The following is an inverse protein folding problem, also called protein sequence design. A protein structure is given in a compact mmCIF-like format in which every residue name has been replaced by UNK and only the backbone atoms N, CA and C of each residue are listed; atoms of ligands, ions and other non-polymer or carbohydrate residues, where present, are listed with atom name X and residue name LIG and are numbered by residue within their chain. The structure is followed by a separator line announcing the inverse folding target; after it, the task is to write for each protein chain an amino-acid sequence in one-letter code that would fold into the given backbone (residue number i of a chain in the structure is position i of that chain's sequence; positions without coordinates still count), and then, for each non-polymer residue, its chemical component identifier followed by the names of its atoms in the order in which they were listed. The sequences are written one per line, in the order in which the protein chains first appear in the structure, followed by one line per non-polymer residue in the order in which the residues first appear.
data_IF_581742937272
#
_entry.id   IF_581742937272
#
_cell.length_a   1.000
_cell.length_b   1.000
_cell.length_c   1.000
_cell.angle_alpha   90.00
_cell.angle_beta   90.00
_cell.angle_gamma   90.00
#
_symmetry.space_group_name_H-M   'P 1'
#
loop_
_entity.id
_entity.type
_entity.pdbx_description
1 polymer ?
#
# COMPACT_ATOMS: atom_id res chain seq x y z
N UNK A 1 9.43 -19.12 -3.22
CA UNK A 1 9.19 -20.10 -4.71
C UNK A 1 9.89 -19.23 -5.67
N UNK A 2 11.41 -19.54 -6.06
CA UNK A 2 11.34 -19.00 -7.26
C UNK A 2 10.93 -18.94 -8.38
N UNK A 3 10.95 -17.67 -9.11
CA UNK A 3 9.81 -17.56 -10.14
C UNK A 3 10.95 -17.75 -11.38
N UNK A 4 10.03 -18.44 -12.45
CA UNK A 4 10.83 -18.30 -13.95
C UNK A 4 10.61 -17.38 -14.86
N UNK A 5 10.90 -17.32 -15.96
CA UNK A 5 11.07 -16.11 -16.96
C UNK A 5 9.22 -16.04 -17.28
N UNK A 6 8.34 -17.12 -17.61
CA UNK A 6 7.01 -17.21 -17.53
C UNK A 6 6.25 -16.34 -16.15
N UNK A 7 6.29 -16.73 -15.31
CA UNK A 7 5.82 -16.65 -14.26
C UNK A 7 6.00 -14.80 -14.13
N UNK A 8 7.00 -14.60 -14.01
CA UNK A 8 7.43 -12.32 -14.11
C UNK A 8 6.72 -11.94 -15.45
N UNK A 9 6.51 -12.41 -16.47
CA UNK A 9 5.69 -12.55 -17.79
C UNK A 9 4.48 -12.29 -17.38
N UNK A 10 4.16 -13.21 -16.71
CA UNK A 10 2.19 -13.13 -16.09
C UNK A 10 2.15 -12.73 -15.23
N UNK A 11 3.19 -12.11 -14.08
CA UNK A 11 2.54 -11.12 -13.15
C UNK A 11 3.14 -9.34 -13.51
N UNK A 12 4.09 -8.98 -14.42
CA UNK A 12 4.13 -8.00 -15.30
C UNK A 12 2.54 -7.42 -16.30
N UNK A 13 1.88 -8.66 -16.76
CA UNK A 13 0.35 -8.33 -17.55
C UNK A 13 -0.32 -8.48 -15.97
N UNK A 14 -0.14 -8.97 -15.42
CA UNK A 14 -1.29 -9.36 -14.41
C UNK A 14 -1.08 -7.69 -13.37
N UNK A 15 -0.03 -7.03 -13.10
CA UNK A 15 0.34 -6.09 -11.98
C UNK A 15 -0.16 -4.59 -12.56
N UNK A 16 -0.21 -4.47 -13.96
CA UNK A 16 -1.24 -3.94 -15.18
C UNK A 16 -2.46 -3.94 -15.26
N UNK A 17 -3.09 -4.86 -15.80
CA UNK A 17 -4.00 -5.16 -15.43
C UNK A 17 -4.69 -6.62 -15.03
N UNK A 18 -5.42 -6.45 -13.86
CA UNK A 18 -5.67 -7.98 -13.22
C UNK A 18 -6.98 -8.19 -13.80
N UNK A 19 -7.75 -7.62 -14.68
CA UNK A 19 -9.34 -7.55 -15.21
C UNK A 19 -9.45 -8.63 -16.61
N UNK A 20 -7.81 -8.75 -17.23
CA UNK A 20 -7.44 -9.67 -18.37
C UNK A 20 -7.99 -10.96 -18.28
N UNK A 21 -8.73 -12.13 -18.98
CA UNK A 21 -9.24 -13.23 -18.63
C UNK A 21 -7.76 -14.01 -19.12
N UNK A 22 -7.85 -15.09 -18.56
CA UNK A 22 -6.30 -15.87 -18.48
C UNK A 22 -6.46 -16.24 -19.49
N UNK A 23 -7.16 -16.12 -20.79
CA UNK A 23 -6.55 -16.75 -22.28
C UNK A 23 -5.51 -15.45 -23.19
N UNK A 24 -6.56 -14.53 -22.48
CA UNK A 24 -5.41 -13.94 -23.39
C UNK A 24 -4.19 -12.94 -22.52
N UNK A 25 -3.77 -13.55 -21.48
CA UNK A 25 -2.68 -13.85 -20.54
C UNK A 25 -2.05 -14.48 -21.49
N UNK A 26 -2.41 -15.94 -21.38
CA UNK A 26 -1.78 -17.04 -22.14
C UNK A 26 -0.96 -16.84 -23.50
N UNK A 27 -1.99 -16.69 -24.34
CA UNK A 27 -1.61 -15.98 -25.52
C UNK A 27 -0.55 -15.03 -25.29
N UNK A 28 -0.48 -14.28 -24.50
CA UNK A 28 0.73 -12.67 -24.49
C UNK A 28 2.05 -13.64 -23.98
N UNK A 29 2.09 -14.23 -23.52
CA UNK A 29 2.80 -15.25 -23.06
C UNK A 29 3.56 -16.20 -23.75
N UNK A 30 2.68 -16.37 -25.28
CA UNK A 30 3.33 -17.81 -25.36
C UNK A 30 2.60 -19.08 -24.66
N UNK A 31 1.69 -19.24 -23.73
CA UNK A 31 0.33 -20.88 -23.08
C UNK A 31 -0.06 -20.70 -23.70
N UNK A 32 -0.70 -21.99 -23.40
CA UNK A 32 -2.32 -22.14 -23.88
C UNK A 32 -3.13 -21.77 -22.32
N UNK A 33 -4.70 -21.82 -22.04
CA UNK A 33 -4.71 -21.16 -21.52
C UNK A 33 -4.50 -22.34 -19.84
N UNK A 34 -5.11 -23.41 -20.07
CA UNK A 34 -4.50 -24.38 -18.70
C UNK A 34 -3.50 -24.48 -18.15
N UNK A 35 -2.54 -24.23 -18.54
CA UNK A 35 -0.96 -23.92 -18.07
C UNK A 35 -0.82 -22.78 -17.40
N UNK A 36 -1.29 -21.86 -17.85
CA UNK A 36 -0.86 -20.42 -17.68
C UNK A 36 -2.18 -20.29 -16.69
N UNK A 37 -2.97 -20.72 -16.56
CA UNK A 37 -4.45 -20.70 -15.15
C UNK A 37 -3.36 -21.36 -13.82
N UNK A 38 -2.96 -23.07 -14.45
CA UNK A 38 -2.17 -23.12 -13.27
C UNK A 38 -1.17 -22.45 -12.72
N UNK A 39 -0.80 -21.65 -13.55
CA UNK A 39 0.71 -20.77 -12.48
C UNK A 39 0.11 -19.61 -12.48
N UNK A 40 -1.02 -19.19 -12.57
CA UNK A 40 -1.35 -18.09 -11.56
C UNK A 40 -2.28 -18.63 -10.37
N UNK A 41 -2.72 -19.85 -10.59
CA UNK A 41 -3.31 -20.02 -9.59
C UNK A 41 -1.62 -20.59 -8.53
N UNK A 42 -1.04 -21.27 -9.06
CA UNK A 42 0.16 -21.63 -8.47
C UNK A 42 1.05 -20.06 -7.29
N UNK A 43 0.81 -19.10 -8.20
CA UNK A 43 1.62 -17.33 -7.66
C UNK A 43 0.50 -17.02 -6.38
N UNK A 44 -1.18 -17.31 -6.37
CA UNK A 44 -1.78 -16.85 -5.66
C UNK A 44 -1.40 -17.79 -4.46
N UNK A 45 -1.31 -19.10 -4.26
CA UNK A 45 -1.33 -19.91 -3.32
C UNK A 45 -0.08 -19.79 -2.85
N UNK A 46 1.03 -19.26 -3.82
CA UNK A 46 2.14 -19.09 -2.63
C UNK A 46 2.50 -17.62 -1.92
N UNK A 47 1.45 -16.75 -2.28
CA UNK A 47 1.37 -15.49 -1.89
C UNK A 47 1.99 -14.26 -2.68
N UNK A 48 2.88 -14.65 -3.91
CA UNK A 48 3.24 -13.47 -4.49
C UNK A 48 2.06 -12.66 -5.20
N UNK A 49 1.07 -12.99 -5.60
CA UNK A 49 -0.04 -12.38 -5.97
C UNK A 49 -1.22 -12.24 -4.70
N UNK A 50 -0.99 -11.77 -3.83
CA UNK A 50 -1.62 -11.51 -2.69
C UNK A 50 -3.20 -11.30 -2.65
N UNK A 51 -3.55 -10.13 -3.26
CA UNK A 51 -4.92 -10.24 -3.81
C UNK A 51 -4.75 -8.88 -5.12
N UNK A 52 -6.46 -8.79 -5.70
CA UNK A 52 -6.56 -8.48 -6.74
C UNK A 52 -7.71 -7.34 -6.23
N UNK A 53 -7.56 -5.96 -6.36
CA UNK A 53 -8.32 -5.14 -5.89
C UNK A 53 -8.69 -4.11 -7.07
N UNK A 54 -9.76 -3.35 -6.89
CA UNK A 54 -10.07 -1.95 -7.57
C UNK A 54 -9.01 -1.01 -7.67
N UNK A 55 -8.42 -0.13 -7.98
CA UNK A 55 -7.53 1.23 -8.09
C UNK A 55 -8.86 2.35 -8.16
N UNK A 56 -9.06 2.83 -6.96
CA UNK A 56 -9.95 4.07 -6.82
C UNK A 56 -9.39 5.74 -7.07
N UNK A 57 -9.58 6.43 -7.63
CA UNK A 57 -9.25 7.60 -7.94
C UNK A 57 -10.09 8.59 -6.95
N UNK A 58 -8.66 9.09 -5.74
CA UNK A 58 -9.09 9.76 -4.74
C UNK A 58 -9.43 11.15 -4.59
N UNK A 59 -9.93 11.87 -6.04
CA UNK A 59 -10.16 12.82 -6.29
C UNK A 59 -11.70 12.98 -6.30
N UNK A 60 -12.01 11.64 -7.04
CA UNK A 60 -13.13 11.41 -7.21
C UNK A 60 -14.04 10.73 -6.34
N UNK A 61 -13.32 10.13 -5.18
CA UNK A 61 -14.09 10.08 -3.70
C UNK A 61 -13.99 10.81 -2.62
N UNK A 62 -13.69 12.09 -2.92
CA UNK A 62 -13.12 13.40 -2.09
C UNK A 62 -12.47 13.01 -1.07
N UNK A 63 -11.20 12.41 -1.65
CA UNK A 63 -10.00 12.35 -0.54
C UNK A 63 -8.80 12.75 -1.08
N UNK A 64 -8.61 13.56 -2.01
CA UNK A 64 -7.67 14.35 -3.04
C UNK A 64 -6.34 14.19 -2.06
N UNK A 65 -6.78 15.02 -0.79
CA UNK A 65 -5.60 15.73 -0.27
C UNK A 65 -4.73 14.68 0.73
N UNK A 66 -3.34 14.62 0.36
CA UNK A 66 -2.88 13.62 0.72
C UNK A 66 -1.59 14.37 1.93
N UNK A 67 -1.69 13.48 2.95
CA UNK A 67 -0.63 14.26 4.42
C UNK A 67 0.23 13.06 4.82
N UNK A 68 1.61 13.01 4.43
CA UNK A 68 2.67 12.23 5.30
C UNK A 68 2.77 12.82 6.68
N UNK A 69 2.24 12.32 7.72
CA UNK A 69 2.48 12.50 8.98
C UNK A 69 4.27 11.57 9.41
N UNK A 70 5.17 12.53 10.02
CA UNK A 70 6.18 11.87 10.43
C UNK A 70 5.99 12.00 12.15
N UNK A 71 5.98 10.86 12.77
CA UNK A 71 5.90 11.11 14.33
C UNK A 71 7.44 10.73 14.81
N UNK A 72 7.80 10.91 15.55
CA UNK A 72 8.81 10.74 16.64
C UNK A 72 8.10 10.28 18.01
N UNK A 73 9.20 9.52 18.66
CA UNK A 73 8.79 9.28 19.76
C UNK A 73 9.78 9.13 20.71
N UNK A 74 9.70 9.37 22.48
CA UNK A 74 10.97 8.52 23.45
C UNK A 74 10.11 6.91 24.04
N UNK A 75 9.14 6.36 23.32
CA UNK A 75 8.88 5.48 24.01
C UNK A 75 9.46 4.32 22.56
N UNK A 76 10.20 3.36 23.50
CA UNK A 76 10.50 2.30 22.06
C UNK A 76 10.02 1.04 22.98
N UNK A 77 9.04 0.88 23.31
CA UNK A 77 8.75 -0.41 23.92
C UNK A 77 7.45 -0.95 23.24
N UNK A 78 7.50 -2.19 23.13
CA UNK A 78 6.48 -3.11 22.39
C UNK A 78 4.90 -2.51 22.62
N UNK A 79 4.82 -2.40 23.81
CA UNK A 79 3.22 -1.80 24.35
C UNK A 79 2.85 -0.52 23.78
N UNK A 80 3.49 0.08 23.58
CA UNK A 80 3.36 0.94 23.32
C UNK A 80 3.14 1.53 21.58
N UNK A 81 3.87 0.74 20.73
CA UNK A 81 3.55 0.17 19.50
C UNK A 81 2.89 -0.53 18.84
N UNK A 82 2.24 -1.34 19.74
CA UNK A 82 0.85 -2.30 19.86
C UNK A 82 -0.15 -0.99 20.05
N UNK A 83 -0.32 -0.31 21.03
CA UNK A 83 -1.40 0.51 21.53
C UNK A 83 -1.75 2.11 20.22
N UNK A 84 -0.47 1.75 19.54
CA UNK A 84 -0.11 3.29 18.55
C UNK A 84 -0.79 2.48 17.48
N UNK A 85 -0.38 1.35 16.39
CA UNK A 85 -0.39 0.41 16.02
C UNK A 85 -2.45 -0.04 15.52
N UNK A 86 -2.59 -0.41 16.47
CA UNK A 86 -4.29 -0.64 17.20
C UNK A 86 -5.06 1.23 16.87
N UNK A 87 -4.62 1.82 17.69
CA UNK A 87 -5.47 3.47 17.56
C UNK A 87 -5.43 3.53 15.83
N UNK A 88 -4.34 3.53 14.99
CA UNK A 88 -4.01 3.62 14.15
C UNK A 88 -4.74 2.92 12.68
N UNK A 89 -5.21 1.69 12.81
CA UNK A 89 -6.53 0.90 12.33
C UNK A 89 -7.86 1.30 12.60
N UNK A 90 -8.29 1.97 13.19
CA UNK A 90 -9.17 2.66 13.31
C UNK A 90 -9.36 3.98 12.89
N UNK A 91 -8.27 3.83 11.84
CA UNK A 91 -8.69 5.39 11.06
C UNK A 91 -9.02 5.09 9.90
N UNK A 92 -9.92 4.94 9.05
CA UNK A 92 -9.93 4.81 7.58
C UNK A 92 -9.19 5.72 6.63
N UNK A 93 -9.26 6.85 7.22
CA UNK A 93 -8.19 7.69 6.48
C UNK A 93 -6.54 7.10 6.40
N UNK A 94 -6.03 6.67 7.33
CA UNK A 94 -4.54 5.92 7.10
C UNK A 94 -5.08 4.96 6.18
N UNK A 95 -3.80 5.37 5.24
CA UNK A 95 -3.95 4.27 4.34
C UNK A 95 -2.79 3.54 4.31
N UNK A 96 -1.49 3.96 4.44
CA UNK A 96 -0.10 3.38 5.11
C UNK A 96 0.34 3.60 6.35
N UNK A 97 0.85 2.71 6.82
CA UNK A 97 2.14 3.02 8.61
C UNK A 97 2.92 1.97 8.39
N UNK A 98 4.28 2.70 8.51
CA UNK A 98 5.62 2.06 8.26
C UNK A 98 6.18 3.06 9.59
N UNK A 99 6.84 1.79 10.23
CA UNK A 99 7.84 1.59 11.26
C UNK A 99 9.43 2.50 10.32
N UNK A 100 10.03 3.16 11.20
CA UNK A 100 10.96 3.79 9.98
C UNK A 100 12.31 3.26 10.83
N UNK A 101 13.18 3.49 9.64
CA UNK A 101 14.62 3.52 10.53
C UNK A 101 15.57 5.18 9.92
N UNK A 102 15.99 5.93 11.30
CA UNK A 102 16.66 7.31 11.32
C UNK A 102 15.95 7.88 12.12
N UNK A 103 15.88 9.40 11.83
CA UNK A 103 15.45 10.54 12.63
C UNK A 103 13.67 10.36 12.93
N UNK A 104 13.24 9.96 12.30
CA UNK A 104 11.69 9.30 12.01
C UNK A 104 11.07 8.08 12.44
N UNK A 105 10.46 7.97 13.63
CA UNK A 105 10.29 6.52 14.09
C UNK A 105 9.33 5.80 13.59
N UNK A 106 7.95 6.69 12.89
CA UNK A 106 6.59 5.88 12.24
C UNK A 106 6.91 7.31 11.21
N UNK A 107 6.09 6.85 9.88
CA UNK A 107 5.76 7.60 8.93
C UNK A 107 4.05 7.19 8.61
N UNK A 108 3.22 8.34 8.63
CA UNK A 108 1.60 7.82 7.91
C UNK A 108 1.51 8.59 6.49
N UNK A 109 0.98 7.89 5.91
CA UNK A 109 -0.40 8.68 4.74
C UNK A 109 -1.62 8.42 5.08
N UNK A 110 -1.79 9.70 5.22
CA UNK A 110 -3.55 10.07 5.18
C UNK A 110 -3.96 10.72 4.16
N UNK A 111 -5.20 9.88 3.39
CA UNK A 111 -5.57 10.88 2.80
C UNK A 111 -7.25 11.65 3.64
N UNK A 112 -7.78 12.26 3.24
CA UNK A 112 -8.28 13.60 3.42
C UNK A 112 -9.04 14.65 2.07
N UNK A 113 -10.38 15.04 2.47
CA UNK A 113 -11.13 15.62 1.67
C UNK A 113 -10.35 17.13 1.54
N UNK A 114 -9.82 17.98 2.75
CA UNK A 114 -9.27 19.06 3.15
C UNK A 114 -8.69 19.17 3.82
N UNK A 115 -8.18 20.24 4.19
CA UNK A 115 -7.00 20.67 6.01
C UNK A 115 -7.84 20.23 7.19
N UNK A 116 -9.01 21.02 6.93
CA UNK A 116 -10.11 20.80 8.35
C UNK A 116 -10.32 19.50 8.49
N UNK A 117 -10.20 18.43 7.34
CA UNK A 117 -10.66 17.19 7.88
C UNK A 117 -9.53 16.75 8.23
N UNK A 118 -8.28 16.77 7.75
CA UNK A 118 -7.10 16.40 8.60
C UNK A 118 -7.07 16.89 10.03
N UNK A 119 -7.30 18.22 10.28
CA UNK A 119 -6.99 18.20 11.90
C UNK A 119 -8.09 17.73 12.81
N UNK A 120 -9.01 17.13 12.27
CA UNK A 120 -9.88 16.72 12.63
C UNK A 120 -9.48 15.04 12.94
N UNK A 121 -8.81 14.54 12.06
CA UNK A 121 -8.19 12.75 12.08
C UNK A 121 -7.22 13.47 13.10
N UNK A 122 -5.83 14.17 13.24
CA UNK A 122 -4.68 14.88 13.88
C UNK A 122 -5.73 15.00 15.31
N UNK A 123 -6.50 15.58 15.53
CA UNK A 123 -7.08 15.75 17.28
C UNK A 123 -7.75 14.16 17.44
N UNK A 124 -7.96 13.40 16.78
CA UNK A 124 -8.45 11.99 17.45
C UNK A 124 -6.95 11.21 17.38
N UNK A 125 -6.48 10.98 16.66
CA UNK A 125 -5.38 10.39 17.14
C UNK A 125 -4.36 10.58 17.75
N UNK A 126 -4.02 12.01 18.66
CA UNK A 126 -3.38 12.30 19.89
C UNK A 126 -4.00 12.36 20.49
N UNK A 127 -5.73 12.05 20.68
CA UNK A 127 -6.30 12.06 22.01
C UNK A 127 -6.60 10.35 22.41
N UNK A 128 -6.20 9.41 21.20
CA UNK A 128 -5.70 8.27 21.63
C UNK A 128 -4.34 7.95 22.02
N UNK A 129 -3.31 8.35 21.80
CA UNK A 129 -1.67 7.76 21.57
C UNK A 129 -1.39 9.40 21.82
N UNK A 130 -0.16 8.99 23.06
CA UNK A 130 0.59 10.41 23.72
C UNK A 130 1.71 10.36 22.81
N UNK A 131 1.64 11.28 21.34
CA UNK A 131 3.22 11.60 20.44
C UNK A 131 3.22 13.06 20.89
N UNK A 132 4.63 12.34 21.29
CA UNK A 132 5.50 13.64 21.59
C UNK A 132 6.01 14.37 20.32
N UNK A 133 6.18 14.21 19.33
CA UNK A 133 6.50 14.97 17.89
C UNK A 133 6.19 14.59 17.02
N UNK A 134 5.36 15.48 16.13
CA UNK A 134 4.43 15.11 14.92
C UNK A 134 4.33 16.30 14.04
N UNK A 135 4.76 15.77 12.79
CA UNK A 135 5.23 16.64 11.89
C UNK A 135 4.49 16.46 10.25
N UNK A 136 3.53 16.83 10.01
CA UNK A 136 3.02 16.96 9.01
C UNK A 136 3.16 17.63 7.79
N UNK A 137 3.16 17.17 6.47
CA UNK A 137 3.63 17.52 5.10
C UNK A 137 2.44 17.27 4.26
N UNK A 138 2.33 18.30 3.59
CA UNK A 138 0.74 18.09 2.45
C UNK A 138 1.55 17.98 1.41
N UNK A 139 1.27 16.61 0.56
CA UNK A 139 1.41 16.78 -0.93
C UNK A 139 0.84 17.82 -1.61
N UNK A 140 1.60 18.40 -2.41
CA UNK A 140 1.05 19.30 -3.23
C UNK A 140 1.12 18.47 -4.60
N UNK A 141 1.24 17.76 -5.09
CA UNK A 141 1.19 16.77 -6.64
C UNK A 141 1.92 15.61 -6.41
N UNK A 142 0.93 14.89 -6.95
CA UNK A 142 1.81 13.36 -6.91
C UNK A 142 2.28 13.57 -8.63
N UNK A 143 3.57 13.11 -8.65
CA UNK A 143 4.56 12.88 -9.71
C UNK A 143 4.30 11.79 -10.55
N UNK A 144 4.65 11.04 -9.52
CA UNK A 144 4.14 9.75 -9.64
C UNK A 144 3.55 8.56 -8.98
N UNK A 145 2.70 7.57 -8.97
CA UNK A 145 2.03 6.15 -8.35
C UNK A 145 2.08 5.25 -9.21
N UNK A 146 2.12 4.17 -8.88
CA UNK A 146 1.81 3.04 -9.29
C UNK A 146 1.92 1.46 -8.15
N UNK A 147 1.46 0.89 -8.16
CA UNK A 147 0.93 -0.27 -7.65
C UNK A 147 2.08 -1.21 -8.40
N UNK A 148 2.47 -1.49 -9.36
CA UNK A 148 3.44 -2.36 -9.49
C UNK A 148 4.75 -2.27 -9.06
N UNK A 149 5.04 -3.22 -9.17
CA UNK A 149 6.95 -3.53 -8.39
C UNK A 149 7.56 -4.08 -9.33
N UNK A 150 8.86 -3.79 -9.07
CA UNK A 150 9.57 -4.19 -10.04
C UNK A 150 10.40 -6.03 -9.88
N UNK A 151 10.19 -6.59 -11.10
CA UNK A 151 9.92 -7.94 -10.79
C UNK A 151 11.71 -8.49 -11.21
N UNK A 152 12.15 -7.89 -11.77
CA UNK A 152 14.19 -7.98 -12.14
C UNK A 152 14.89 -8.23 -10.57
N UNK A 153 14.05 -7.88 -9.30
CA UNK A 153 14.55 -8.86 -8.48
C UNK A 153 14.84 -9.98 -7.68
N UNK A 154 13.32 -10.19 -8.36
CA UNK A 154 12.70 -11.46 -7.88
C UNK A 154 13.51 -12.85 -8.15
N UNK A 155 13.81 -13.36 -7.42
CA UNK A 155 14.30 -14.62 -6.91
C UNK A 155 13.76 -15.75 -7.72
#
# INVERSE_FOLDING_TARGET
MPLDDLDRKILSILQADATLPVATVAERVGLSPTPCWRRIQKLEEAGVIQSRVAVLDPVKLNVGVTVFVSVRTNQHDLGWLEKFAQAVRDFPEVVEFYRMSGDVDYLLRIVVPDIAAYDAVYKRLIARVALSDVSSAFAMETIKYTTALPLNYAP
#
